data_IF_624548260578
#
_entry.id   IF_624548260578
#
_cell.length_a   1.000
_cell.length_b   1.000
_cell.length_c   1.000
_cell.angle_alpha   90.00
_cell.angle_beta   90.00
_cell.angle_gamma   90.00
#
_symmetry.space_group_name_H-M   'P 1'
#
loop_
_entity.id
_entity.type
_entity.pdbx_description
1 polymer ?
#
# COMPACT_ATOMS: atom_id res chain seq x y z
N UNK A 1 30.02 -19.89 -43.89
CA UNK A 1 28.98 -19.42 -43.14
C UNK A 1 29.58 -19.48 -41.77
N UNK A 2 30.23 -18.71 -40.88
CA UNK A 2 31.73 -18.91 -39.94
C UNK A 2 31.91 -17.02 -39.85
N UNK A 3 31.75 -15.89 -40.69
CA UNK A 3 31.84 -14.65 -40.59
C UNK A 3 31.35 -13.86 -39.89
N UNK A 4 29.60 -14.06 -39.29
CA UNK A 4 28.80 -13.30 -39.39
C UNK A 4 28.84 -13.24 -37.65
N UNK A 5 29.25 -14.79 -37.37
CA UNK A 5 28.84 -14.88 -35.80
C UNK A 5 29.99 -14.03 -34.60
N UNK A 6 31.40 -14.07 -35.61
CA UNK A 6 32.16 -13.56 -34.86
C UNK A 6 32.11 -11.65 -34.84
N UNK A 7 31.59 -11.21 -36.07
CA UNK A 7 31.16 -9.84 -35.41
C UNK A 7 30.37 -9.10 -35.00
N UNK A 8 29.25 -9.97 -34.65
CA UNK A 8 28.04 -9.97 -33.58
C UNK A 8 28.97 -10.11 -32.22
N UNK A 9 29.51 -11.05 -32.11
CA UNK A 9 29.90 -11.07 -30.37
C UNK A 9 30.85 -9.73 -30.39
N UNK A 10 31.62 -9.41 -30.88
CA UNK A 10 32.89 -8.51 -31.18
C UNK A 10 31.66 -6.74 -30.32
N UNK A 11 30.98 -6.43 -31.35
CA UNK A 11 30.09 -5.65 -31.44
C UNK A 11 29.40 -5.85 -30.28
N UNK A 12 28.88 -7.25 -29.49
CA UNK A 12 28.86 -7.59 -28.02
C UNK A 12 29.55 -6.44 -26.61
N UNK A 13 30.31 -7.14 -26.92
CA UNK A 13 31.40 -6.83 -26.06
C UNK A 13 31.38 -5.06 -26.11
N UNK A 14 31.77 -4.82 -27.28
CA UNK A 14 32.06 -2.91 -27.03
C UNK A 14 30.99 -2.48 -27.00
N UNK A 15 29.48 -2.77 -26.95
CA UNK A 15 28.73 -2.21 -26.68
C UNK A 15 28.24 -2.73 -24.80
N UNK A 16 28.42 -3.83 -24.34
CA UNK A 16 28.94 -3.84 -22.84
C UNK A 16 29.86 -2.87 -22.06
N UNK A 17 31.44 -2.34 -22.83
CA UNK A 17 32.22 -1.76 -22.79
C UNK A 17 31.50 -0.24 -22.62
N UNK A 18 30.73 0.27 -23.53
CA UNK A 18 29.85 1.74 -23.91
C UNK A 18 29.25 1.89 -22.87
N UNK A 19 28.34 0.76 -22.12
CA UNK A 19 27.53 0.80 -20.83
C UNK A 19 27.99 1.24 -19.82
N UNK A 20 28.94 0.49 -19.66
CA UNK A 20 30.16 0.43 -18.39
C UNK A 20 30.89 2.03 -18.15
N UNK A 21 30.56 2.33 -18.97
CA UNK A 21 31.52 3.87 -19.47
C UNK A 21 30.05 4.83 -19.52
N UNK A 22 29.27 4.64 -19.49
CA UNK A 22 28.12 5.73 -19.53
C UNK A 22 27.63 6.14 -20.54
N UNK A 23 27.82 5.43 -21.39
CA UNK A 23 27.54 6.18 -22.74
C UNK A 23 26.58 5.64 -23.91
N UNK A 24 25.34 5.58 -23.14
CA UNK A 24 24.35 4.69 -23.39
C UNK A 24 23.34 4.94 -24.73
N UNK A 25 24.18 6.36 -25.08
CA UNK A 25 23.09 6.35 -26.46
C UNK A 25 24.27 5.52 -27.65
N UNK A 26 25.89 5.59 -27.78
CA UNK A 26 26.61 5.05 -28.95
C UNK A 26 26.38 3.33 -28.56
N UNK A 27 26.12 2.97 -27.28
CA UNK A 27 25.60 1.58 -26.99
C UNK A 27 24.68 1.26 -27.83
N UNK A 28 23.49 1.68 -27.70
CA UNK A 28 22.19 1.50 -28.23
C UNK A 28 22.89 1.69 -30.08
N UNK A 29 23.20 2.87 -30.46
CA UNK A 29 23.43 2.82 -31.77
C UNK A 29 24.44 1.27 -32.34
N UNK A 30 25.22 1.03 -31.65
CA UNK A 30 26.07 -0.12 -31.30
C UNK A 30 25.20 -1.82 -31.72
N UNK A 31 24.76 -1.62 -30.92
CA UNK A 31 23.34 -2.67 -30.92
C UNK A 31 22.73 -3.00 -32.34
N UNK A 32 21.78 -1.99 -32.60
CA UNK A 32 20.57 -1.35 -33.55
C UNK A 32 21.64 -1.47 -34.85
N UNK A 33 22.69 -1.31 -35.08
CA UNK A 33 23.58 -1.79 -36.08
C UNK A 33 23.92 -2.85 -36.44
N UNK A 34 24.18 -3.67 -35.21
CA UNK A 34 24.60 -5.46 -35.70
C UNK A 34 23.34 -6.04 -35.80
N UNK A 35 22.22 -5.70 -34.88
CA UNK A 35 20.79 -6.15 -35.47
C UNK A 35 20.31 -6.09 -36.68
N UNK A 36 20.75 -5.06 -37.47
CA UNK A 36 20.05 -4.68 -39.28
C UNK A 36 18.82 -4.34 -39.01
N UNK A 37 18.24 -3.73 -37.53
CA UNK A 37 16.96 -3.01 -37.80
C UNK A 37 16.95 -1.87 -39.31
N UNK A 38 16.84 -2.11 -39.98
CA UNK A 38 16.69 -0.84 -41.12
C UNK A 38 15.13 -0.76 -41.21
N UNK A 39 14.36 0.38 -41.16
CA UNK A 39 12.64 0.77 -41.36
C UNK A 39 11.74 0.49 -40.04
N UNK A 40 11.69 1.38 -39.65
CA UNK A 40 10.28 1.91 -39.17
C UNK A 40 10.14 3.39 -38.86
N UNK A 41 9.31 3.89 -39.36
CA UNK A 41 8.57 5.17 -39.60
C UNK A 41 8.27 5.34 -38.03
N UNK A 42 7.73 6.52 -37.90
CA UNK A 42 7.52 6.98 -36.34
C UNK A 42 5.48 6.91 -36.71
N UNK A 43 5.06 5.88 -35.93
CA UNK A 43 3.31 6.18 -35.92
C UNK A 43 3.06 7.20 -34.96
N UNK A 44 2.30 7.81 -35.74
CA UNK A 44 1.06 8.81 -35.29
C UNK A 44 0.41 8.84 -33.82
N UNK A 45 0.20 10.13 -33.13
CA UNK A 45 -0.40 9.88 -31.79
C UNK A 45 -1.42 9.09 -31.13
N UNK A 46 -1.71 8.30 -30.84
CA UNK A 46 -2.36 7.33 -30.60
C UNK A 46 -4.05 8.41 -30.01
N UNK A 47 -5.15 7.91 -29.99
CA UNK A 47 -6.36 8.82 -29.47
C UNK A 47 -6.55 9.20 -28.10
N UNK A 48 -6.65 10.44 -27.56
CA UNK A 48 -6.66 10.66 -26.28
C UNK A 48 -7.81 9.55 -25.40
N UNK A 49 -7.23 9.29 -24.28
CA UNK A 49 -8.54 8.96 -23.41
C UNK A 49 -9.38 9.59 -23.16
N UNK A 50 -10.58 9.15 -22.22
CA UNK A 50 -11.35 10.39 -22.15
C UNK A 50 -11.18 10.97 -20.71
N UNK A 51 -10.83 12.56 -20.32
CA UNK A 51 -10.49 13.17 -19.33
C UNK A 51 -11.14 12.50 -18.01
N UNK A 52 -10.20 11.67 -17.31
CA UNK A 52 -10.31 11.47 -15.69
C UNK A 52 -10.49 13.00 -15.25
N UNK A 53 -11.04 12.98 -14.23
CA UNK A 53 -11.56 14.39 -13.64
C UNK A 53 -10.58 14.17 -12.49
N UNK A 54 -9.18 15.73 -12.65
CA UNK A 54 -8.05 15.47 -12.53
C UNK A 54 -8.36 16.55 -10.81
N UNK A 55 -7.59 16.43 -9.79
CA UNK A 55 -8.01 17.43 -8.84
C UNK A 55 -6.65 17.98 -8.32
N UNK A 56 -6.11 18.87 -8.22
CA UNK A 56 -4.99 19.82 -7.76
C UNK A 56 -4.75 20.18 -6.42
N UNK A 57 -3.89 20.11 -5.78
CA UNK A 57 -3.23 20.68 -4.46
C UNK A 57 -3.16 22.11 -4.52
N UNK A 58 -2.52 22.70 -3.32
CA UNK A 58 -1.87 23.95 -3.61
C UNK A 58 -0.52 23.86 -4.01
N UNK A 59 -0.33 24.61 -4.63
CA UNK A 59 1.18 24.64 -6.08
C UNK A 59 2.13 24.93 -4.67
N UNK A 60 3.17 24.34 -4.64
CA UNK A 60 4.32 24.46 -4.48
C UNK A 60 5.54 24.48 -5.74
N UNK A 61 6.47 25.40 -5.75
CA UNK A 61 7.13 25.42 -7.12
C UNK A 61 7.84 24.58 -7.87
N UNK A 62 7.76 24.46 -9.11
CA UNK A 62 8.72 23.44 -10.15
C UNK A 62 10.29 22.79 -9.16
N UNK A 63 10.27 21.58 -8.79
CA UNK A 63 11.38 21.20 -8.85
C UNK A 63 11.40 19.73 -9.52
N UNK A 64 12.15 19.56 -9.94
CA UNK A 64 12.27 18.14 -11.11
C UNK A 64 12.35 17.11 -10.00
N UNK A 65 11.54 15.91 -10.35
CA UNK A 65 11.62 15.05 -9.47
C UNK A 65 12.66 14.03 -9.19
N UNK A 66 13.09 13.91 -8.11
CA UNK A 66 14.34 12.66 -8.26
C UNK A 66 14.04 11.22 -8.80
N UNK A 67 14.56 11.11 -9.71
CA UNK A 67 14.44 9.53 -10.37
C UNK A 67 15.52 8.99 -9.02
N UNK A 68 15.12 7.92 -8.12
CA UNK A 68 15.73 6.97 -7.89
C UNK A 68 16.16 5.79 -8.32
N UNK A 69 17.36 5.64 -9.30
CA UNK A 69 18.00 4.65 -10.04
C UNK A 69 18.48 3.56 -8.58
N UNK A 70 17.27 2.29 -8.65
CA UNK A 70 17.79 0.89 -8.45
C UNK A 70 18.54 0.49 -8.78
N UNK A 71 19.52 -0.40 -8.32
CA UNK A 71 20.76 -0.91 -8.87
C UNK A 71 20.15 -2.31 -9.57
N UNK A 72 20.47 -2.80 -10.78
CA UNK A 72 19.82 -3.96 -11.67
C UNK A 72 19.92 -5.53 -10.55
N UNK A 73 20.48 -5.81 -9.96
CA UNK A 73 20.67 -6.85 -9.32
C UNK A 73 19.90 -6.83 -8.05
N UNK A 74 19.50 -5.70 -7.50
CA UNK A 74 18.53 -5.60 -6.48
C UNK A 74 17.30 -5.53 -6.70
N UNK A 75 16.95 -5.32 -8.18
CA UNK A 75 15.65 -5.60 -8.52
C UNK A 75 15.07 -7.20 -9.12
N UNK A 76 16.37 -7.37 -9.18
CA UNK A 76 16.48 -9.35 -9.39
C UNK A 76 16.30 -10.02 -8.12
N UNK A 77 16.87 -9.48 -7.11
CA UNK A 77 15.88 -10.11 -5.57
C UNK A 77 14.84 -10.03 -5.27
N UNK A 78 14.36 -9.16 -5.62
CA UNK A 78 13.24 -8.63 -5.11
C UNK A 78 12.02 -9.62 -6.09
N UNK A 79 12.31 -9.72 -7.80
CA UNK A 79 11.93 -10.73 -8.45
C UNK A 79 11.75 -11.98 -8.41
N UNK A 80 13.25 -12.30 -7.45
CA UNK A 80 13.54 -14.14 -7.41
C UNK A 80 12.43 -13.95 -6.16
N UNK A 81 12.23 -13.10 -5.75
CA UNK A 81 12.00 -13.38 -4.35
C UNK A 81 10.13 -13.40 -4.57
N UNK A 82 9.94 -12.54 -5.08
CA UNK A 82 8.00 -12.37 -5.55
C UNK A 82 7.51 -13.62 -6.95
N UNK A 83 8.60 -14.22 -6.97
CA UNK A 83 8.19 -15.50 -8.03
C UNK A 83 8.76 -16.78 -6.81
N UNK A 84 9.17 -16.50 -6.10
CA UNK A 84 9.14 -17.52 -4.77
C UNK A 84 8.00 -17.52 -4.47
N UNK A 85 7.38 -16.42 -4.01
CA UNK A 85 6.45 -15.94 -2.83
C UNK A 85 4.79 -16.16 -3.72
N UNK A 86 4.80 -16.59 -5.09
CA UNK A 86 3.82 -17.18 -6.10
C UNK A 86 3.87 -18.50 -5.78
N UNK A 87 4.87 -19.17 -5.70
CA UNK A 87 5.25 -20.42 -5.74
C UNK A 87 4.83 -21.32 -4.40
N UNK A 88 5.02 -20.55 -3.42
CA UNK A 88 4.95 -20.85 -1.95
C UNK A 88 3.27 -21.31 -1.61
N UNK A 89 2.43 -20.85 -2.02
CA UNK A 89 1.02 -21.31 -2.00
C UNK A 89 1.05 -22.63 -2.52
N UNK A 90 1.08 -23.97 -1.94
CA UNK A 90 0.80 -25.16 -1.91
C UNK A 90 -0.61 -25.23 -1.71
N UNK A 91 -1.14 -25.41 -2.77
CA UNK A 91 -3.01 -25.92 -3.33
C UNK A 91 -3.65 -25.03 -4.03
N UNK A 92 -3.37 -25.65 -5.40
CA UNK A 92 -4.69 -24.99 -6.64
C UNK A 92 -4.15 -25.81 -7.66
N UNK A 93 -3.69 -27.08 -7.83
CA UNK A 93 -4.00 -27.22 -8.66
C UNK A 93 -5.73 -28.01 -9.40
N UNK A 94 -5.32 -26.77 -10.65
CA UNK A 94 -7.07 -27.13 -10.99
C UNK A 94 -7.81 -26.15 -11.12
N UNK A 95 -7.71 -24.74 -12.29
CA UNK A 95 -8.96 -24.21 -13.08
C UNK A 95 -7.70 -23.43 -13.77
N UNK A 96 -7.20 -24.19 -15.09
CA UNK A 96 -7.40 -23.18 -16.72
C UNK A 96 -8.59 -23.29 -16.71
N UNK A 97 -8.88 -21.72 -16.44
CA UNK A 97 -10.11 -21.07 -17.02
C UNK A 97 -9.92 -19.57 -17.26
N UNK A 98 -9.81 -19.39 -18.65
CA UNK A 98 -10.09 -17.74 -19.60
C UNK A 98 -10.58 -16.80 -18.41
N UNK A 99 -9.48 -15.84 -18.50
CA UNK A 99 -9.85 -14.10 -17.42
C UNK A 99 -11.18 -13.78 -17.75
N UNK A 100 -12.58 -14.26 -17.27
CA UNK A 100 -13.55 -13.80 -17.52
C UNK A 100 -13.77 -12.28 -17.04
N UNK A 101 -14.11 -11.12 -17.73
CA UNK A 101 -14.45 -10.12 -16.69
C UNK A 101 -15.32 -10.11 -16.04
N UNK A 102 -15.45 -9.60 -14.83
CA UNK A 102 -16.53 -9.71 -13.47
C UNK A 102 -17.56 -9.27 -13.71
N UNK A 103 -18.88 -10.09 -14.31
CA UNK A 103 -19.92 -9.77 -14.66
C UNK A 103 -20.41 -9.33 -12.97
N UNK A 104 -21.51 -8.11 -13.57
CA UNK A 104 -21.78 -7.08 -11.81
C UNK A 104 -23.54 -8.02 -11.71
N UNK A 105 -23.27 -8.49 -10.63
CA UNK A 105 -24.93 -9.24 -10.35
C UNK A 105 -25.53 -8.03 -9.96
N UNK A 106 -26.98 -7.63 -10.04
CA UNK A 106 -27.70 -6.77 -9.50
C UNK A 106 -27.39 -6.49 -7.92
N UNK A 107 -26.78 -5.33 -7.27
CA UNK A 107 -26.75 -4.71 -6.00
C UNK A 107 -27.71 -3.84 -5.82
N UNK A 108 -28.03 -3.88 -4.33
CA UNK A 108 -29.00 -2.87 -3.73
C UNK A 108 -28.86 -1.86 -3.84
N UNK A 109 -27.44 -1.19 -4.19
CA UNK A 109 -27.46 -0.01 -3.83
C UNK A 109 -26.34 0.76 -5.03
N UNK A 110 -27.17 1.96 -5.57
CA UNK A 110 -26.45 2.36 -6.52
C UNK A 110 -24.74 3.57 -6.50
N UNK A 111 -24.49 2.85 -5.49
CA UNK A 111 -22.48 3.57 -5.06
C UNK A 111 -22.13 3.45 -6.30
N UNK A 112 -21.26 4.49 -6.35
CA UNK A 112 -20.59 4.80 -7.83
C UNK A 112 -18.64 4.44 -7.35
N UNK A 113 -18.46 3.85 -8.31
CA UNK A 113 -16.61 3.56 -8.19
C UNK A 113 -15.99 4.11 -9.37
N UNK A 114 -15.59 5.10 -9.07
CA UNK A 114 -15.25 6.05 -10.41
C UNK A 114 -13.78 6.58 -9.88
N UNK A 115 -12.76 5.95 -11.48
CA UNK A 115 -11.00 6.77 -11.64
C UNK A 115 -11.16 8.31 -11.76
N UNK A 116 -10.03 8.18 -11.11
CA UNK A 116 -9.96 9.89 -10.76
C UNK A 116 -8.29 9.98 -10.72
N UNK A 117 -7.70 11.22 -10.69
CA UNK A 117 -6.25 11.55 -10.60
C UNK A 117 -6.33 13.11 -9.72
N UNK A 118 -5.13 12.76 -9.08
CA UNK A 118 -4.64 13.63 -7.98
C UNK A 118 -3.16 13.75 -8.23
N UNK A 119 -2.74 15.02 -8.08
CA UNK A 119 -1.57 15.90 -8.11
C UNK A 119 -1.49 16.93 -7.38
N UNK A 120 0.28 17.18 -7.00
CA UNK A 120 0.91 18.09 -5.79
C UNK A 120 2.32 17.92 -6.06
N UNK A 121 3.06 18.97 -5.68
CA UNK A 121 3.92 19.06 -5.56
C UNK A 121 5.17 17.74 -5.61
N UNK A 122 4.83 16.98 -4.22
CA UNK A 122 5.02 15.56 -4.17
C UNK A 122 4.87 14.88 -5.06
N UNK A 123 4.28 14.68 -6.49
CA UNK A 123 3.87 14.14 -7.71
C UNK A 123 2.54 14.09 -7.67
N UNK A 124 2.03 12.59 -8.73
CA UNK A 124 0.53 12.32 -9.13
C UNK A 124 0.45 10.92 -8.68
N UNK A 125 -0.82 10.18 -8.34
CA UNK A 125 -0.89 9.26 -8.19
C UNK A 125 -2.69 9.04 -8.79
N UNK A 126 -2.76 8.45 -9.88
CA UNK A 126 -4.46 7.65 -10.81
C UNK A 126 -5.25 6.96 -8.94
N UNK A 127 -6.70 7.17 -8.57
CA UNK A 127 -7.02 6.38 -7.97
C UNK A 127 -8.74 6.29 -8.15
N UNK A 128 -8.93 4.63 -7.74
CA UNK A 128 -10.79 4.93 -7.86
C UNK A 128 -11.04 5.21 -6.41
N UNK A 129 -12.01 5.98 -6.28
CA UNK A 129 -13.06 6.47 -5.19
C UNK A 129 -14.26 5.76 -5.61
N UNK A 130 -14.66 5.05 -4.22
CA UNK A 130 -16.23 4.29 -3.92
C UNK A 130 -16.81 5.72 -3.32
N UNK A 131 -17.87 6.19 -4.17
CA UNK A 131 -18.77 7.09 -3.54
C UNK A 131 -20.19 6.09 -3.05
N UNK A 132 -20.70 6.16 -2.06
CA UNK A 132 -21.73 5.38 -1.41
C UNK A 132 -22.88 6.41 -1.79
N UNK A 133 -23.86 5.59 -2.14
CA UNK A 133 -25.43 6.33 -2.37
C UNK A 133 -25.87 7.59 -1.19
N UNK A 134 -26.31 8.87 -1.71
CA UNK A 134 -26.15 10.27 -1.09
C UNK A 134 -27.36 9.86 0.15
N UNK A 135 -26.12 10.37 1.21
CA UNK A 135 -26.83 10.31 2.68
C UNK A 135 -26.62 11.42 3.54
N UNK A 136 -27.81 12.16 4.15
CA UNK A 136 -27.69 13.22 5.04
C UNK A 136 -26.38 13.25 5.51
N UNK A 137 -25.82 14.40 5.94
CA UNK A 137 -24.88 14.71 6.79
C UNK A 137 -23.44 14.61 6.33
N UNK A 138 -22.24 14.94 6.86
CA UNK A 138 -21.06 14.57 6.48
C UNK A 138 -20.71 13.32 6.95
N UNK A 139 -19.48 12.65 6.17
CA UNK A 139 -19.40 11.06 5.93
C UNK A 139 -18.52 10.69 6.29
N UNK A 140 -17.82 9.54 6.46
CA UNK A 140 -15.99 9.09 7.37
C UNK A 140 -15.82 9.11 5.61
N UNK A 141 -14.58 9.11 5.52
CA UNK A 141 -13.12 8.38 4.26
C UNK A 141 -12.64 7.29 4.96
N UNK A 142 -12.27 6.47 4.43
CA UNK A 142 -11.51 5.49 4.23
C UNK A 142 -10.72 5.58 3.42
N UNK A 143 -8.82 5.61 3.33
CA UNK A 143 -8.20 5.75 2.34
C UNK A 143 -7.69 4.05 2.56
N UNK A 144 -7.74 2.99 1.47
CA UNK A 144 -7.64 2.01 1.00
C UNK A 144 -6.21 1.64 0.69
N UNK A 145 -5.09 1.14 1.02
CA UNK A 145 -3.67 0.91 0.12
C UNK A 145 -3.61 -0.45 0.01
N UNK A 146 -3.51 -1.01 -1.00
CA UNK A 146 -3.49 -2.61 -1.82
C UNK A 146 -1.89 -2.73 -1.88
N UNK A 147 -1.60 -4.07 -1.68
CA UNK A 147 0.00 -4.47 -1.32
C UNK A 147 0.51 -4.74 -2.59
N UNK A 148 1.82 -5.23 -2.72
CA UNK A 148 2.48 -5.34 -4.29
C UNK A 148 1.52 -6.29 -4.99
N UNK A 149 1.73 -5.53 -6.42
CA UNK A 149 1.18 -6.11 -7.28
C UNK A 149 0.16 -6.34 -7.75
N UNK A 150 -0.79 -5.85 -6.48
CA UNK A 150 -1.99 -5.76 -6.82
C UNK A 150 -2.59 -4.25 -7.57
N UNK A 151 -4.15 -4.03 -7.42
CA UNK A 151 -4.39 -2.86 -8.09
C UNK A 151 -5.63 -2.64 -7.27
N UNK A 152 -6.23 -1.48 -7.32
CA UNK A 152 -7.42 -0.53 -6.55
C UNK A 152 -8.66 -1.54 -7.34
N UNK A 153 -8.92 -2.11 -8.00
CA UNK A 153 -10.05 -2.74 -8.34
C UNK A 153 -9.93 -4.36 -7.49
N UNK A 154 -8.99 -4.98 -7.68
CA UNK A 154 -8.45 -6.32 -6.86
C UNK A 154 -8.55 -6.16 -5.61
N UNK A 155 -7.64 -5.04 -4.66
CA UNK A 155 -7.76 -4.68 -3.76
C UNK A 155 -9.12 -4.42 -2.81
N UNK A 156 -10.27 -3.57 -3.82
CA UNK A 156 -11.43 -3.19 -3.75
C UNK A 156 -12.67 -4.35 -3.43
N UNK A 157 -12.36 -5.33 -4.46
CA UNK A 157 -12.80 -6.48 -4.72
C UNK A 157 -12.85 -7.37 -3.88
N UNK A 158 -11.28 -7.88 -3.05
CA UNK A 158 -10.56 -8.60 -2.33
C UNK A 158 -11.26 -8.43 -0.75
N UNK A 159 -11.28 -7.06 -0.50
CA UNK A 159 -11.44 -6.50 1.22
C UNK A 159 -12.91 -6.50 1.00
N UNK A 160 -14.20 -6.30 0.06
CA UNK A 160 -15.18 -5.82 -0.01
C UNK A 160 -15.34 -4.49 1.13
N UNK A 161 -14.66 -3.81 1.13
CA UNK A 161 -14.78 -2.21 1.43
C UNK A 161 -15.74 -1.40 1.09
N UNK A 162 -16.02 -1.60 -0.33
CA UNK A 162 -16.97 -0.88 -0.87
C UNK A 162 -18.57 -1.41 -0.68
N UNK A 163 -18.56 -2.48 -0.61
CA UNK A 163 -20.19 -2.80 0.25
C UNK A 163 -20.07 -2.53 1.33
N UNK A 164 -19.36 -2.39 2.31
CA UNK A 164 -19.41 -2.00 3.91
C UNK A 164 -19.50 -0.44 3.46
N UNK A 165 -18.89 -0.05 2.41
CA UNK A 165 -19.20 1.91 2.51
C UNK A 165 -20.78 1.88 2.01
N UNK A 166 -21.12 1.02 1.59
CA UNK A 166 -22.35 1.65 0.84
C UNK A 166 -23.23 1.40 2.02
N UNK A 167 -23.31 0.36 2.45
CA UNK A 167 -24.30 0.03 3.69
C UNK A 167 -23.66 1.27 4.78
N UNK A 168 -22.75 1.71 5.43
CA UNK A 168 -22.40 2.49 6.11
C UNK A 168 -22.38 3.77 5.74
N UNK A 169 -22.74 3.83 4.52
CA UNK A 169 -22.34 5.43 3.55
C UNK A 169 -21.22 5.53 3.70
N UNK A 170 -19.67 5.06 3.35
CA UNK A 170 -18.30 5.67 4.17
C UNK A 170 -17.65 5.70 2.39
N UNK A 171 -17.22 6.54 2.21
CA UNK A 171 -16.42 7.11 1.02
C UNK A 171 -15.04 5.72 1.11
N UNK A 172 -14.68 5.19 0.58
CA UNK A 172 -13.47 4.43 0.14
C UNK A 172 -12.57 4.74 -1.33
N UNK A 173 -11.02 5.35 -0.89
CA UNK A 173 -10.34 5.50 -1.71
C UNK A 173 -9.44 4.64 -2.20
N UNK A 174 -8.90 4.20 -2.65
CA UNK A 174 -7.38 3.38 -3.02
C UNK A 174 -6.88 3.72 -4.28
N UNK A 175 -5.95 4.75 -3.78
CA UNK A 175 -4.74 4.86 -4.81
C UNK A 175 -4.26 4.01 -5.47
N UNK A 176 -3.40 3.69 -6.54
CA UNK A 176 -3.12 3.29 -7.71
C UNK A 176 -1.59 3.51 -7.41
N UNK A 177 -0.64 2.19 -6.85
CA UNK A 177 0.60 1.88 -7.09
C UNK A 177 0.84 1.84 -8.74
N UNK A 178 1.71 2.92 -9.48
CA UNK A 178 1.89 2.23 -11.26
C UNK A 178 3.19 1.40 -11.14
N UNK A 179 3.11 1.08 -12.52
CA UNK A 179 4.42 0.17 -12.68
C UNK A 179 5.60 1.39 -12.86
N UNK A 180 5.38 2.48 -13.04
CA UNK A 180 6.13 3.60 -13.41
C UNK A 180 7.04 4.25 -12.41
N UNK A 181 5.86 4.24 -11.05
CA UNK A 181 6.79 4.60 -9.98
C UNK A 181 7.32 3.37 -8.79
N UNK A 182 7.00 2.10 -9.12
CA UNK A 182 7.96 1.26 -8.89
C UNK A 182 7.55 -0.16 -9.51
N UNK A 183 8.05 -0.84 -10.25
CA UNK A 183 7.96 -2.06 -11.22
C UNK A 183 7.35 -3.21 -10.78
N UNK A 184 7.13 -3.29 -9.58
CA UNK A 184 6.68 -4.60 -8.67
C UNK A 184 4.77 -3.80 -8.23
N UNK A 185 5.02 -2.54 -8.60
CA UNK A 185 3.20 -1.95 -8.31
C UNK A 185 3.47 -1.77 -6.67
N UNK A 186 4.15 -1.90 -6.08
CA UNK A 186 4.47 -1.56 -4.39
C UNK A 186 4.99 -0.28 -4.10
N UNK A 187 4.52 0.02 -2.50
CA UNK A 187 4.70 1.22 -2.12
C UNK A 187 6.15 1.32 -1.87
N UNK A 188 7.20 2.16 -1.94
CA UNK A 188 8.32 2.74 -1.94
C UNK A 188 8.81 2.96 -0.08
N UNK A 189 7.36 2.33 0.86
CA UNK A 189 7.32 2.34 2.53
C UNK A 189 9.07 2.41 3.35
N UNK A 190 10.15 2.00 2.80
CA UNK A 190 11.12 1.67 3.12
C UNK A 190 11.91 3.16 2.45
N UNK A 191 11.64 3.61 1.60
CA UNK A 191 12.37 4.75 1.47
C UNK A 191 12.30 6.33 2.32
N UNK A 192 13.17 7.07 2.59
CA UNK A 192 13.18 8.20 3.56
C UNK A 192 12.33 9.37 2.88
N UNK A 193 12.72 9.03 1.28
CA UNK A 193 11.67 10.06 0.31
C UNK A 193 10.53 10.36 0.54
N UNK A 194 9.82 8.91 0.68
CA UNK A 194 8.42 8.19 1.07
C UNK A 194 7.91 7.71 2.28
N UNK A 195 8.68 8.49 3.64
CA UNK A 195 8.21 8.24 5.00
C UNK A 195 8.13 9.79 5.55
N UNK A 196 8.23 10.48 5.18
CA UNK A 196 8.15 12.06 6.09
C UNK A 196 6.69 12.85 4.96
N UNK A 197 6.64 14.00 5.99
CA UNK A 197 5.22 14.63 5.92
C UNK A 197 5.79 15.44 4.42
N UNK A 198 4.58 15.50 3.65
CA UNK A 198 4.39 16.87 2.90
C UNK A 198 5.63 15.95 1.72
N UNK A 199 6.18 14.90 1.92
CA UNK A 199 6.78 14.28 0.98
C UNK A 199 6.76 13.01 0.32
N UNK A 200 7.13 12.34 -1.11
CA UNK A 200 6.91 11.68 -1.77
C UNK A 200 5.63 11.04 -1.84
N UNK A 201 5.50 9.46 -1.24
CA UNK A 201 3.84 9.04 -1.33
C UNK A 201 3.05 9.39 -0.30
N UNK A 202 3.61 9.83 0.84
CA UNK A 202 3.13 10.00 2.06
C UNK A 202 2.27 11.66 1.85
N UNK A 203 3.41 12.67 1.14
CA UNK A 203 2.48 13.44 0.53
C UNK A 203 1.36 13.65 -0.54
N UNK A 204 1.31 12.87 -1.67
CA UNK A 204 0.66 12.32 -2.29
C UNK A 204 -0.87 12.30 -1.68
N UNK A 205 -0.69 10.84 -0.71
CA UNK A 205 -1.78 10.18 -0.06
C UNK A 205 -2.40 11.49 0.62
N UNK A 206 -1.73 11.91 1.26
CA UNK A 206 -2.47 12.98 2.02
C UNK A 206 -3.22 13.73 1.39
N UNK A 207 -2.54 14.93 0.25
CA UNK A 207 -2.78 15.50 -0.56
C UNK A 207 -4.39 14.82 -1.14
N UNK A 208 -4.31 13.79 -1.53
CA UNK A 208 -5.70 12.88 -2.25
C UNK A 208 -6.62 13.07 -1.67
N UNK A 209 -6.77 12.83 0.15
CA UNK A 209 -7.56 12.39 0.79
C UNK A 209 -8.00 14.53 1.24
N UNK A 210 -7.22 15.04 1.62
CA UNK A 210 -8.06 16.58 1.93
C UNK A 210 -8.28 16.97 0.57
N UNK A 211 -8.18 16.09 -0.77
CA UNK A 211 -8.59 16.71 -1.86
C UNK A 211 -10.57 16.06 -1.76
N UNK A 212 -10.43 15.23 -2.14
CA UNK A 212 -11.69 14.10 -1.57
C UNK A 212 -12.17 14.77 -0.62
N UNK A 213 -12.26 15.44 0.54
CA UNK A 213 -12.48 15.71 1.72
C UNK A 213 -13.00 17.53 1.63
N UNK A 214 -12.53 17.55 -0.20
CA UNK A 214 -12.90 19.08 -0.66
C UNK A 214 -13.73 18.79 -1.44
N UNK A 215 -14.09 18.45 -1.88
CA UNK A 215 -14.76 17.56 -3.03
C UNK A 215 -16.30 17.54 -2.85
N UNK A 216 -16.00 16.26 -1.39
CA UNK A 216 -17.17 15.40 -0.75
C UNK A 216 -17.74 15.60 0.31
N UNK A 217 -18.94 15.69 0.91
CA UNK A 217 -19.51 15.99 2.22
C UNK A 217 -18.47 14.96 2.84
N UNK A 218 -17.37 14.97 3.61
CA UNK A 218 -16.73 14.07 4.32
C UNK A 218 -16.29 15.03 5.68
N UNK A 219 -16.52 14.12 6.87
CA UNK A 219 -16.61 14.69 8.25
C UNK A 219 -15.16 14.92 7.97
N UNK A 220 -13.77 15.97 8.24
CA UNK A 220 -12.80 15.71 7.98
C UNK A 220 -11.92 15.28 9.64
N UNK A 221 -12.90 14.88 10.63
CA UNK A 221 -12.65 14.54 11.85
C UNK A 221 -12.70 13.28 11.93
N UNK A 222 -13.31 12.16 10.91
CA UNK A 222 -13.61 10.88 10.72
C UNK A 222 -12.82 10.90 9.80
N UNK A 223 -11.04 10.79 9.22
CA UNK A 223 -10.55 10.36 7.87
C UNK A 223 -9.92 9.20 8.59
N UNK A 224 -9.76 8.45 7.70
CA UNK A 224 -8.88 6.70 8.25
C UNK A 224 -7.82 6.24 6.94
N UNK A 225 -6.76 5.90 7.32
CA UNK A 225 -5.74 4.86 6.43
C UNK A 225 -5.66 3.37 6.59
N UNK A 226 -5.93 2.49 6.05
CA UNK A 226 -5.55 1.18 5.86
C UNK A 226 -4.86 0.58 5.20
N UNK A 227 -4.21 -0.61 5.16
CA UNK A 227 -3.35 -1.26 4.10
C UNK A 227 -2.96 -2.85 4.66
N UNK A 228 -2.62 -3.80 3.14
CA UNK A 228 -2.37 -4.88 3.20
C UNK A 228 -0.80 -4.71 3.09
N UNK A 229 0.05 -5.62 3.63
CA UNK A 229 1.11 -5.79 3.43
C UNK A 229 2.16 -4.41 2.87
N UNK A 230 2.90 -4.36 1.90
CA UNK A 230 3.39 -2.91 1.82
C UNK A 230 2.31 -1.64 1.69
N UNK A 231 1.03 -1.85 1.42
CA UNK A 231 0.37 -0.83 1.79
C UNK A 231 -0.11 -0.63 3.45
N UNK A 232 -0.01 -1.57 4.18
CA UNK A 232 -0.44 -1.63 5.64
C UNK A 232 1.57 -0.74 5.86
N UNK A 233 2.48 -0.66 5.74
CA UNK A 233 3.82 -0.24 6.16
C UNK A 233 3.30 1.06 5.52
N UNK A 234 3.12 1.67 4.31
CA UNK A 234 2.56 2.87 4.11
C UNK A 234 1.93 3.40 4.91
N UNK A 235 0.63 2.71 4.54
CA UNK A 235 -0.72 3.63 5.81
C UNK A 235 0.02 3.71 7.06
N UNK A 236 0.93 3.26 7.95
CA UNK A 236 1.67 3.22 9.26
C UNK A 236 2.27 4.54 9.00
N UNK A 237 3.43 4.63 7.98
CA UNK A 237 4.26 5.78 7.49
C UNK A 237 3.23 6.77 7.82
N UNK A 238 2.31 7.11 6.76
CA UNK A 238 1.56 7.87 6.52
C UNK A 238 0.64 8.17 7.53
N UNK A 239 0.00 7.53 8.63
CA UNK A 239 -0.55 8.40 9.98
C UNK A 239 0.01 9.24 10.65
N UNK A 240 1.46 8.32 10.52
CA UNK A 240 2.88 8.71 11.41
C UNK A 240 3.20 10.11 11.16
N UNK A 241 2.96 10.65 9.69
CA UNK A 241 3.75 11.74 9.28
C UNK A 241 2.40 12.79 9.27
N UNK A 242 0.69 12.44 9.28
CA UNK A 242 0.12 13.38 9.70
C UNK A 242 -1.22 12.78 10.51
N UNK A 243 -0.68 12.75 11.83
CA UNK A 243 -1.31 12.48 12.85
C UNK A 243 -2.57 13.55 13.13
N UNK A 244 -2.53 14.94 12.50
CA UNK A 244 -3.41 15.71 12.50
C UNK A 244 -4.72 15.67 11.58
N UNK A 245 -4.35 14.55 10.53
CA UNK A 245 -5.55 14.30 9.23
C UNK A 245 -6.34 12.96 9.44
N UNK A 246 -5.73 11.78 9.84
CA UNK A 246 -6.09 10.80 10.10
C UNK A 246 -6.38 10.19 11.87
N UNK A 247 -7.55 10.32 11.76
CA UNK A 247 -7.99 9.55 12.95
C UNK A 247 -7.98 8.00 13.82
N UNK A 248 -7.54 7.51 12.71
CA UNK A 248 -7.78 6.24 13.18
C UNK A 248 -6.51 5.38 11.99
N UNK A 249 -5.90 4.33 12.18
CA UNK A 249 -4.69 3.56 11.09
C UNK A 249 -5.19 2.22 11.62
N UNK A 250 -5.19 1.61 9.77
CA UNK A 250 -4.97 0.14 9.91
C UNK A 250 -4.26 -0.73 9.21
N UNK A 251 -3.43 -1.82 10.00
CA UNK A 251 -2.71 -2.34 9.41
C UNK A 251 -2.92 -3.50 9.26
N UNK A 252 -2.93 -4.61 7.80
CA UNK A 252 -2.86 -5.95 7.82
C UNK A 252 -1.67 -6.69 7.86
N UNK A 253 -1.07 -7.34 8.04
CA UNK A 253 0.09 -7.87 7.62
C UNK A 253 1.48 -7.28 6.99
N UNK A 254 1.42 -5.78 8.26
CA UNK A 254 1.93 -5.14 7.61
C UNK A 254 3.58 -4.71 8.26
N UNK A 255 3.80 -3.54 8.29
CA UNK A 255 4.96 -3.11 9.07
C UNK A 255 5.13 -2.10 9.98
N UNK A 256 5.61 -1.81 11.18
CA UNK A 256 5.58 -1.04 12.17
C UNK A 256 6.58 0.45 11.14
N UNK A 257 5.85 2.09 11.21
CA UNK A 257 6.45 3.13 10.62
C UNK A 257 7.87 2.98 11.07
N UNK A 258 8.34 3.66 9.71
CA UNK A 258 9.49 3.77 10.13
C UNK A 258 10.61 2.56 10.42
N UNK A 259 10.43 1.64 9.93
CA UNK A 259 11.19 0.21 10.49
C UNK A 259 12.29 -0.32 9.11
N UNK A 260 12.44 0.69 8.52
CA UNK A 260 13.58 0.72 7.13
C UNK A 260 13.85 1.85 7.04
N UNK A 261 14.91 1.93 6.03
CA UNK A 261 15.51 3.17 4.97
C UNK A 261 15.94 2.96 4.04
N UNK A 262 16.31 1.44 3.21
CA UNK A 262 16.75 0.90 2.26
C UNK A 262 16.02 -0.44 1.97
N UNK A 263 16.33 -1.00 1.17
CA UNK A 263 16.33 -2.65 0.50
C UNK A 263 16.38 -3.50 1.93
N UNK A 264 17.69 -3.28 1.87
CA UNK A 264 18.28 -4.86 2.63
C UNK A 264 17.87 -4.68 3.92
N UNK A 265 17.67 -3.11 4.77
CA UNK A 265 16.49 -3.44 6.09
C UNK A 265 15.36 -3.55 5.84
N UNK A 266 14.52 -3.30 4.75
CA UNK A 266 13.14 -4.21 4.34
C UNK A 266 13.01 -5.48 4.16
N UNK A 267 14.20 -6.49 3.33
CA UNK A 267 13.87 -7.17 3.43
C UNK A 267 14.30 -8.31 5.06
N UNK A 268 15.22 -7.56 5.60
CA UNK A 268 15.28 -8.17 7.27
C UNK A 268 13.80 -7.74 7.92
N UNK A 269 13.49 -7.08 7.51
CA UNK A 269 12.05 -6.99 8.77
C UNK A 269 10.86 -7.19 8.58
N UNK A 270 10.93 -7.67 7.09
CA UNK A 270 9.56 -8.29 6.70
C UNK A 270 10.66 -10.20 7.23
N UNK A 271 11.59 -10.50 6.84
CA UNK A 271 11.96 -11.94 7.17
C UNK A 271 12.06 -12.09 8.84
N UNK A 272 12.73 -11.29 9.56
CA UNK A 272 13.08 -11.58 10.98
C UNK A 272 11.99 -10.71 12.20
N UNK A 273 11.36 -10.02 11.36
CA UNK A 273 10.54 -8.87 12.30
C UNK A 273 11.75 -7.42 12.59
N UNK A 274 10.89 -6.33 12.77
CA UNK A 274 11.35 -5.36 12.63
C UNK A 274 12.30 -5.18 13.89
N UNK A 275 13.81 -4.65 14.07
CA UNK A 275 14.06 -4.15 15.34
C UNK A 275 13.38 -3.41 16.47
N UNK A 276 12.77 -3.94 17.91
CA UNK A 276 11.91 -3.46 18.82
C UNK A 276 12.98 -2.00 18.81
N UNK A 277 11.34 -1.11 19.69
CA UNK A 277 11.70 0.20 19.92
C UNK A 277 13.28 0.94 20.89
N UNK A 278 13.71 -0.52 21.52
CA UNK A 278 14.92 -0.49 22.49
C UNK A 278 16.27 -0.46 21.52
N UNK A 279 16.44 -1.00 20.43
CA UNK A 279 17.39 -1.44 19.60
C UNK A 279 18.22 0.38 19.18
N UNK A 280 19.38 0.39 19.07
CA UNK A 280 19.90 1.55 17.88
C UNK A 280 19.31 1.00 16.67
N UNK A 281 18.82 1.53 16.09
CA UNK A 281 18.25 1.46 14.70
C UNK A 281 16.76 0.46 14.70
N UNK A 282 15.83 0.45 16.01
CA UNK A 282 14.60 -0.48 16.29
C UNK A 282 13.78 1.43 15.13
N UNK A 283 12.41 0.51 15.43
CA UNK A 283 11.52 1.64 14.64
C UNK A 283 11.34 3.20 15.08
N UNK A 284 12.20 3.25 16.06
CA UNK A 284 12.05 5.03 16.37
C UNK A 284 13.97 4.92 15.91
N UNK A 285 14.93 4.63 15.38
CA UNK A 285 16.50 4.22 14.99
C UNK A 285 16.79 4.66 13.71
N UNK A 286 15.66 3.99 12.90
CA UNK A 286 15.80 4.43 11.70
C UNK A 286 16.02 5.69 10.49
N UNK A 287 15.47 6.65 11.82
CA UNK A 287 15.65 8.10 11.43
C UNK A 287 14.79 8.82 10.43
N UNK A 288 13.34 8.75 10.92
CA UNK A 288 12.64 9.63 10.33
C UNK A 288 11.83 10.43 11.42
N UNK A 289 12.95 11.76 11.90
CA UNK A 289 12.68 12.60 12.87
C UNK A 289 11.12 13.33 12.81
N UNK A 290 10.70 14.04 13.49
CA UNK A 290 9.24 14.71 13.79
C UNK A 290 7.95 13.77 13.78
N UNK A 291 7.12 13.07 14.55
CA UNK A 291 6.02 13.71 14.70
C UNK A 291 6.31 14.63 16.24
N UNK A 292 5.37 15.41 16.21
CA UNK A 292 4.95 16.00 17.54
C UNK A 292 4.84 14.89 18.69
N UNK A 293 6.38 15.07 19.54
CA UNK A 293 6.16 14.31 20.60
C UNK A 293 4.94 13.99 21.63
N UNK A 294 4.45 12.84 21.47
CA UNK A 294 3.16 12.78 21.93
C UNK A 294 1.98 12.50 21.83
N UNK A 295 1.75 12.58 20.25
CA UNK A 295 0.51 11.89 19.27
C UNK A 295 0.55 10.94 19.49
N UNK A 296 -0.57 9.82 20.02
CA UNK A 296 -1.07 9.08 19.68
C UNK A 296 -2.20 8.60 18.19
N UNK A 297 -2.10 7.97 17.42
CA UNK A 297 -3.02 7.71 16.43
C UNK A 297 -3.72 6.54 17.10
N UNK A 298 -4.86 6.22 17.13
CA UNK A 298 -5.25 4.96 17.41
C UNK A 298 -4.76 3.70 16.35
N UNK A 299 -5.04 2.96 16.63
CA UNK A 299 -3.81 1.81 15.62
C UNK A 299 -4.81 0.47 15.51
N UNK A 300 -5.39 -0.89 14.84
CA UNK A 300 -5.69 -1.76 14.61
C UNK A 300 -4.63 -2.49 13.88
N UNK A 301 -4.14 -3.64 14.60
CA UNK A 301 -3.47 -4.85 13.74
C UNK A 301 -3.88 -6.11 13.65
N UNK A 302 -3.83 -6.22 12.57
CA UNK A 302 -4.29 -7.63 12.03
C UNK A 302 -3.18 -8.32 11.27
N UNK A 303 -3.07 -9.69 11.59
CA UNK A 303 -1.70 -10.43 11.41
C UNK A 303 -1.88 -11.95 11.73
N UNK A 304 -1.82 -12.38 10.47
CA UNK A 304 -1.60 -14.28 10.48
C UNK A 304 -0.29 -14.49 11.09
N UNK A 305 -0.68 -15.63 12.18
CA UNK A 305 0.59 -16.51 13.04
C UNK A 305 1.76 -16.93 11.63
N UNK A 306 0.84 -17.88 10.68
CA UNK A 306 1.39 -18.13 9.69
C UNK A 306 1.76 -17.57 8.25
N UNK A 307 1.84 -16.39 8.43
CA UNK A 307 2.58 -15.36 7.46
C UNK A 307 4.28 -15.35 6.79
N UNK A 308 4.41 -16.23 5.98
CA UNK A 308 5.75 -16.59 5.39
C UNK A 308 6.19 -15.28 5.04
N UNK A 309 5.35 -14.17 4.53
CA UNK A 309 6.01 -13.32 3.67
C UNK A 309 6.17 -11.97 4.38
N UNK A 310 5.54 -11.67 5.76
CA UNK A 310 6.25 -10.72 6.81
C UNK A 310 5.58 -11.04 7.73
N UNK A 311 6.95 -11.40 8.56
CA UNK A 311 6.77 -12.25 10.10
C UNK A 311 6.07 -11.72 10.89
N UNK A 312 5.57 -11.91 11.67
CA UNK A 312 4.53 -12.27 12.37
C UNK A 312 4.95 -11.13 13.49
N UNK A 313 6.01 -11.28 14.03
CA UNK A 313 6.82 -10.37 15.04
C UNK A 313 6.60 -8.56 14.72
N UNK A 314 6.34 -8.64 13.59
CA UNK A 314 6.10 -6.78 13.15
C UNK A 314 4.74 -6.15 13.48
N UNK A 315 4.11 -7.19 13.77
CA UNK A 315 2.29 -6.70 14.32
C UNK A 315 3.10 -6.59 16.21
N UNK A 316 3.99 -7.39 16.55
CA UNK A 316 4.23 -7.00 17.55
C UNK A 316 5.35 -5.03 18.02
N UNK A 317 5.64 -5.21 17.14
CA UNK A 317 6.71 -3.78 16.97
C UNK A 317 5.64 -2.38 16.60
N UNK A 318 4.30 -2.84 15.53
CA UNK A 318 3.39 -2.47 15.32
C UNK A 318 2.78 -1.78 16.66
N UNK A 319 2.53 -2.28 17.44
CA UNK A 319 1.64 -2.59 19.01
C UNK A 319 2.80 -1.88 19.85
N UNK A 320 4.26 -1.89 19.90
CA UNK A 320 5.13 -1.25 20.91
C UNK A 320 4.95 0.31 20.21
N UNK A 321 4.99 0.74 18.91
CA UNK A 321 4.95 1.84 18.13
C UNK A 321 3.52 2.78 18.34
N UNK A 322 2.46 1.58 18.47
CA UNK A 322 1.43 2.56 18.75
C UNK A 322 1.08 2.95 20.75
N UNK A 323 2.17 2.29 21.08
CA UNK A 323 1.98 2.72 22.22
C UNK A 323 1.16 2.44 23.50
N UNK A 324 1.14 1.12 23.74
CA UNK A 324 -0.27 0.76 24.91
C UNK A 324 0.42 0.66 26.24
N UNK A 325 1.29 1.55 26.94
CA UNK A 325 1.37 2.55 27.88
C UNK A 325 0.53 2.91 28.60
N UNK A 326 -0.21 2.66 29.92
CA UNK A 326 -1.31 2.90 30.48
C UNK A 326 -2.48 2.69 29.96
N UNK A 327 -2.66 2.12 28.97
CA UNK A 327 -3.48 1.03 28.78
C UNK A 327 -3.92 -0.14 29.42
N UNK A 328 -5.31 -0.30 29.30
CA UNK A 328 -5.93 -1.36 29.93
C UNK A 328 -6.44 -2.51 28.65
N UNK A 329 -5.72 -4.01 28.87
CA UNK A 329 -5.63 -5.11 27.98
C UNK A 329 -6.86 -5.75 28.00
N UNK A 330 -7.64 -6.14 27.09
CA UNK A 330 -8.74 -7.33 27.75
C UNK A 330 -8.88 -7.87 26.38
N UNK A 331 -8.35 -9.42 26.34
CA UNK A 331 -8.07 -10.12 25.17
C UNK A 331 -9.55 -11.24 25.51
N UNK A 332 -10.19 -11.61 23.97
CA UNK A 332 -10.81 -12.58 23.69
C UNK A 332 -10.03 -13.24 22.98
N UNK A 333 -10.84 -14.57 22.66
CA UNK A 333 -10.49 -15.75 21.87
C UNK A 333 -12.34 -15.42 20.92
N UNK A 334 -11.60 -15.93 19.76
CA UNK A 334 -13.01 -15.93 18.61
C UNK A 334 -12.70 -17.25 17.64
N UNK A 335 -13.48 -17.57 16.70
CA UNK A 335 -13.04 -18.35 15.49
C UNK A 335 -14.08 -17.89 14.24
N UNK A 336 -13.51 -18.14 13.32
CA UNK A 336 -14.35 -18.19 11.98
C UNK A 336 -13.89 -19.27 11.23
N UNK A 337 -14.68 -19.03 10.26
CA UNK A 337 -14.91 -20.63 9.90
C UNK A 337 -13.53 -21.15 9.14
N UNK A 338 -12.76 -20.82 9.08
CA UNK A 338 -11.54 -21.94 9.04
C UNK A 338 -10.01 -21.64 10.01
N UNK A 339 -10.58 -20.42 11.17
CA UNK A 339 -9.19 -19.55 11.68
C UNK A 339 -9.95 -19.82 13.18
N UNK A 340 -8.88 -20.10 14.21
CA UNK A 340 -9.07 -19.66 15.73
C UNK A 340 -8.56 -18.36 15.23
N UNK A 341 -8.74 -17.73 16.44
CA UNK A 341 -7.45 -15.80 16.56
C UNK A 341 -8.10 -15.42 18.11
N UNK A 342 -7.29 -14.60 18.09
CA UNK A 342 -7.05 -13.86 19.33
C UNK A 342 -6.86 -12.20 18.84
N UNK A 343 -7.87 -11.61 19.84
CA UNK A 343 -8.21 -10.35 19.80
C UNK A 343 -8.05 -9.68 21.17
N UNK A 344 -7.43 -8.47 21.23
CA UNK A 344 -6.62 -8.05 22.60
C UNK A 344 -6.86 -6.20 21.69
N UNK A 345 -7.87 -5.79 23.00
CA UNK A 345 -7.99 -3.91 22.79
C UNK A 345 -7.57 -3.83 24.14
N UNK A 346 -6.83 -2.45 23.76
CA UNK A 346 -6.11 -1.93 25.06
C UNK A 346 -7.08 -0.52 24.73
N UNK A 347 -7.49 -0.19 26.04
CA UNK A 347 -8.48 1.33 26.40
C UNK A 347 -8.06 1.68 27.71
N UNK A 348 -8.14 3.04 27.18
CA UNK A 348 -7.44 3.81 27.90
C UNK A 348 -9.00 4.15 29.34
N UNK A 349 -8.46 5.22 30.73
CA UNK A 349 -9.39 5.42 31.54
C UNK A 349 -10.31 5.09 31.56
N UNK A 350 -10.86 6.36 30.24
CA UNK A 350 -12.11 6.37 29.98
C UNK A 350 -12.96 5.02 29.32
N UNK A 351 -12.60 3.88 28.97
CA UNK A 351 -12.60 2.93 28.51
C UNK A 351 -13.09 2.69 26.87
N UNK A 352 -12.25 3.82 26.56
CA UNK A 352 -12.13 4.02 24.62
C UNK A 352 -11.00 3.30 24.41
N UNK A 353 -11.32 2.09 23.53
CA UNK A 353 -10.63 1.11 22.90
C UNK A 353 -9.62 2.29 22.06
N UNK A 354 -7.97 2.09 22.72
CA UNK A 354 -7.32 3.23 21.59
C UNK A 354 -6.08 2.31 20.72
N UNK A 355 -5.71 1.04 20.88
CA UNK A 355 -5.14 -0.01 20.18
C UNK A 355 -6.13 -1.26 20.20
N UNK A 356 -6.25 -1.85 19.19
CA UNK A 356 -6.75 -3.32 19.15
C UNK A 356 -5.66 -4.64 17.70
N UNK A 357 -5.40 -5.44 18.86
CA UNK A 357 -4.61 -6.44 18.03
C UNK A 357 -5.46 -8.18 17.79
N UNK A 358 -5.35 -8.49 16.46
CA UNK A 358 -5.51 -9.77 16.09
C UNK A 358 -4.65 -10.64 15.89
N UNK A 359 -4.38 -12.25 16.23
CA UNK A 359 -3.32 -12.57 15.83
C UNK A 359 -4.15 -13.88 15.50
N UNK A 360 -4.20 -14.49 14.08
CA UNK A 360 -5.19 -15.26 13.26
C UNK A 360 -4.24 -16.16 13.71
N UNK A 361 -5.03 -17.59 14.04
CA UNK A 361 -3.81 -18.64 13.54
C UNK A 361 -3.84 -19.54 12.86
N UNK A 362 -2.57 -20.00 11.98
CA UNK A 362 -2.34 -20.42 10.85
C UNK A 362 -2.48 -19.84 9.61
N UNK A 363 -3.81 -18.47 9.86
CA UNK A 363 -3.78 -17.79 8.42
C UNK A 363 -2.53 -17.27 7.82
N UNK A 364 -2.41 -16.90 6.36
CA UNK A 364 -0.69 -16.65 5.88
C UNK A 364 -0.88 -15.41 5.43
N UNK A 365 0.07 -15.14 4.58
CA UNK A 365 0.02 -13.56 3.94
C UNK A 365 -1.43 -13.55 3.39
N UNK A 366 -2.70 -12.44 3.44
CA UNK A 366 -3.64 -12.28 2.84
C UNK A 366 -4.39 -11.72 3.83
N UNK A 367 -5.26 -10.99 3.40
CA UNK A 367 -6.86 -10.25 4.00
C UNK A 367 -7.58 -11.20 4.56
N UNK A 368 -7.43 -11.28 5.60
CA UNK A 368 -8.83 -11.95 6.37
C UNK A 368 -10.03 -11.68 6.60
N UNK A 369 -11.22 -13.04 6.00
CA UNK A 369 -11.94 -12.77 5.42
C UNK A 369 -12.93 -11.91 4.37
N UNK A 370 -12.09 -11.88 3.42
CA UNK A 370 -11.93 -11.50 2.22
C UNK A 370 -12.82 -11.87 0.84
N UNK A 371 -12.83 -11.53 -0.08
CA UNK A 371 -13.95 -12.21 -1.31
C UNK A 371 -12.78 -12.97 -2.21
N UNK A 372 -12.85 -14.47 -2.36
CA UNK A 372 -11.87 -14.93 -3.26
C UNK A 372 -11.92 -14.04 -4.59
N UNK A 373 -12.77 -13.21 -5.09
CA UNK A 373 -12.93 -12.24 -6.18
C UNK A 373 -11.35 -10.89 -6.38
N UNK A 374 -10.63 -11.16 -5.21
CA UNK A 374 -9.45 -10.42 -5.05
C UNK A 374 -8.36 -11.54 -4.95
N UNK A 375 -7.31 -10.52 -5.54
CA UNK A 375 -5.94 -11.39 -4.89
C UNK A 375 -5.40 -11.06 -3.69
N UNK A 376 -4.98 -11.99 -2.72
CA UNK A 376 -4.41 -12.56 -1.40
C UNK A 376 -5.41 -11.84 -0.44
N UNK A 377 -6.38 -12.74 -0.57
CA UNK A 377 -7.55 -13.02 0.13
C UNK A 377 -7.61 -13.94 0.85
N UNK A 378 -8.19 -14.34 2.31
CA UNK A 378 -8.53 -15.36 2.98
C UNK A 378 -9.71 -15.44 3.59
N UNK A 379 -10.57 -15.93 2.06
CA UNK A 379 -12.21 -15.56 2.74
C UNK A 379 -12.83 -16.78 4.13
N UNK A 380 -11.89 -17.40 4.56
CA UNK A 380 -12.21 -18.57 5.96
C UNK A 380 -11.74 -17.46 7.05
N UNK A 381 -10.97 -16.60 7.03
CA UNK A 381 -10.53 -15.90 8.75
C UNK A 381 -11.70 -14.88 8.70
N UNK A 382 -11.13 -14.03 9.72
CA UNK A 382 -11.96 -13.48 10.73
C UNK A 382 -12.34 -12.28 9.65
N UNK A 383 -13.66 -11.73 9.85
CA UNK A 383 -13.76 -9.90 8.76
C UNK A 383 -13.10 -9.19 9.21
N UNK A 384 -12.07 -9.03 8.37
CA UNK A 384 -11.26 -7.73 9.18
C UNK A 384 -11.54 -6.30 8.27
N UNK A 385 -11.84 -6.60 7.37
CA UNK A 385 -12.85 -5.31 6.82
C UNK A 385 -13.97 -4.61 8.24
N UNK A 386 -14.82 -5.80 8.06
CA UNK A 386 -15.40 -4.97 9.59
C UNK A 386 -15.14 -4.65 10.59
N UNK A 387 -13.76 -5.57 11.41
CA UNK A 387 -12.97 -5.13 12.61
C UNK A 387 -12.51 -3.79 12.40
N UNK A 388 -11.78 -3.83 10.76
CA UNK A 388 -11.34 -2.42 10.78
C UNK A 388 -12.22 -1.04 10.67
N UNK A 389 -13.70 -1.70 10.11
CA UNK A 389 -14.22 -0.40 10.50
C UNK A 389 -15.07 -0.12 11.34
N UNK A 390 -15.39 -1.00 12.60
CA UNK A 390 -16.18 -0.79 13.41
C UNK A 390 -15.16 0.13 14.48
N UNK A 391 -13.91 -0.34 14.51
CA UNK A 391 -12.27 0.35 15.30
C UNK A 391 -12.31 1.76 14.28
N UNK A 392 -12.52 1.98 13.65
CA UNK A 392 -12.33 3.79 12.77
C UNK A 392 -13.29 4.04 13.60
N UNK A 393 -15.32 3.73 13.13
CA UNK A 393 -15.93 4.70 13.06
C UNK A 393 -15.99 5.12 14.74
N UNK A 394 -14.99 4.18 15.81
CA UNK A 394 -15.39 4.85 17.19
C UNK A 394 -14.58 5.81 17.56
N UNK A 395 -13.49 6.41 16.61
CA UNK A 395 -12.88 7.17 16.41
C UNK A 395 -13.09 9.00 15.65
N UNK A 396 -12.84 9.66 16.14
CA UNK A 396 -12.41 10.87 15.54
C UNK A 396 -11.17 11.65 16.09
N UNK A 397 -10.88 12.71 15.18
CA UNK A 397 -9.58 14.06 15.99
C UNK A 397 -10.50 14.86 16.68
N UNK A 398 -9.84 15.37 17.68
CA UNK A 398 -10.54 16.33 18.46
C UNK A 398 -10.78 17.68 17.51
N UNK A 399 -11.78 17.90 18.11
CA UNK A 399 -12.41 19.49 17.03
C UNK A 399 -11.15 20.25 17.86
N UNK A 400 -10.65 20.63 16.89
CA UNK A 400 -9.93 22.31 16.67
C UNK A 400 -10.75 23.39 16.88
N UNK A 401 -10.30 23.43 18.57
CA UNK A 401 -9.95 24.82 19.68
C UNK A 401 -9.74 25.84 18.70
N UNK A 402 -11.09 26.50 17.73
CA UNK A 402 -10.23 27.92 17.48
C UNK A 402 -9.84 28.95 18.46
#
# INVERSE_FOLDING_TARGET
>A
MTDRSSTLMADMAEATRLTQAGRLAEATALIQRSLGASGMAPAGPAPAAPPASRLEGPDGGDTPPHEAVIPERLREGLDQMMRNLRNLAPGLKGFGGETQEPQHGPSSGSGQFVERSFSNAAGARDYKLFVPSPRPGLRPLVIMLHGCSQSPDDFAAGTRMNELGEEEGIFVAYPRQSGRANAQRCWNWFEPSDQGREMGETGIVAGLARAIATEHPIDRSRIYIAGLSAGGAAAANIARAYPDLFAAVGVHSGLAAGCARDLPSALSAMRVGAPGSEAPGGAAGFGAGSVAQGLRVPTIVIHGEGDGTVNPRNAEAILAQAGTDGLTPRTERGSSTGHSYQRTRYADEAGRVQVEAWSIQGAGHAWAGGSPAGSYTDPNGPDASRAMLDFFLSHSLPSRRD
#
